data_IF_140550015942
#
_entry.id   IF_140550015942
#
_cell.length_a   1.000
_cell.length_b   1.000
_cell.length_c   1.000
_cell.angle_alpha   90.00
_cell.angle_beta   90.00
_cell.angle_gamma   90.00
#
_symmetry.space_group_name_H-M   'P 1'
#
loop_
_entity.id
_entity.type
_entity.pdbx_description
1 polymer ?
#
# COMPACT_ATOMS: atom_id res chain seq x y z
N UNK A 1 23.86 50.97 -12.82
CA UNK A 1 22.54 50.95 -12.02
C UNK A 1 22.71 49.05 -11.77
N UNK A 2 23.55 48.94 -10.70
CA UNK A 2 24.29 47.68 -10.96
C UNK A 2 22.90 46.32 -10.47
N UNK A 3 23.21 45.43 -10.85
CA UNK A 3 23.01 44.06 -10.76
C UNK A 3 21.99 43.48 -9.81
N UNK A 4 21.21 42.62 -10.25
CA UNK A 4 20.91 41.26 -9.91
C UNK A 4 21.38 40.32 -8.93
N UNK A 5 20.87 40.35 -7.81
CA UNK A 5 21.72 38.82 -7.27
C UNK A 5 20.63 38.93 -6.04
N UNK A 6 20.18 37.31 -6.01
CA UNK A 6 19.70 36.31 -4.88
C UNK A 6 18.89 36.69 -3.64
N UNK A 7 17.52 36.18 -3.88
CA UNK A 7 16.77 35.27 -3.00
C UNK A 7 15.84 34.34 -3.48
N UNK A 8 16.70 33.37 -4.26
CA UNK A 8 16.35 32.20 -4.76
C UNK A 8 17.00 31.12 -4.72
N UNK A 9 17.14 30.65 -3.37
CA UNK A 9 17.54 29.12 -3.46
C UNK A 9 17.21 28.66 -1.93
N UNK A 10 16.57 27.99 -1.67
CA UNK A 10 16.19 26.93 -0.24
C UNK A 10 15.48 25.89 -1.00
N UNK A 11 14.67 25.25 -1.56
CA UNK A 11 14.06 24.10 -2.19
C UNK A 11 14.85 23.53 -3.31
N UNK A 12 15.85 22.87 -3.08
CA UNK A 12 16.65 21.91 -4.14
C UNK A 12 15.59 20.77 -4.40
N UNK A 13 14.81 20.78 -5.21
CA UNK A 13 13.82 19.76 -5.85
C UNK A 13 14.98 19.10 -6.83
N UNK A 14 14.96 18.17 -5.92
CA UNK A 14 15.79 16.60 -6.72
C UNK A 14 15.50 17.02 -8.05
N UNK A 15 16.02 17.17 -9.30
CA UNK A 15 15.68 17.29 -10.23
C UNK A 15 15.52 15.20 -10.70
N UNK A 16 14.60 14.32 -10.09
CA UNK A 16 14.76 13.35 -11.10
C UNK A 16 13.63 13.04 -11.47
N UNK A 17 13.18 14.01 -12.17
CA UNK A 17 12.07 13.72 -13.22
C UNK A 17 12.17 12.80 -14.56
N UNK A 18 12.76 11.53 -14.38
CA UNK A 18 12.73 10.25 -15.58
C UNK A 18 12.56 9.60 -15.24
N UNK A 19 12.15 8.85 -13.94
CA UNK A 19 11.71 7.74 -13.37
C UNK A 19 10.52 7.30 -13.49
N UNK A 20 9.39 6.64 -14.23
CA UNK A 20 8.05 6.57 -14.15
C UNK A 20 7.68 7.01 -12.84
N UNK A 21 7.26 7.63 -12.67
CA UNK A 21 6.03 8.26 -11.03
C UNK A 21 5.62 6.71 -11.04
N UNK A 22 5.81 6.01 -9.42
CA UNK A 22 5.33 5.10 -8.74
C UNK A 22 3.94 4.86 -9.24
N UNK A 23 3.18 4.19 -9.61
CA UNK A 23 1.62 4.13 -9.32
C UNK A 23 1.18 4.00 -8.04
N UNK A 24 0.83 5.49 -7.63
CA UNK A 24 0.55 5.57 -6.08
C UNK A 24 -1.21 5.78 -6.81
N UNK A 25 -2.08 4.64 -5.51
CA UNK A 25 -3.27 4.41 -5.53
C UNK A 25 -3.44 4.38 -4.58
N UNK A 26 -4.86 5.43 -4.26
CA UNK A 26 -5.79 5.37 -3.09
C UNK A 26 -6.65 4.58 -3.52
N UNK A 27 -7.40 3.29 -2.42
CA UNK A 27 -8.53 2.71 -2.54
C UNK A 27 -9.06 2.64 -1.27
N UNK A 28 -10.89 2.80 -1.40
CA UNK A 28 -11.25 2.53 0.00
C UNK A 28 -11.20 1.34 0.18
N UNK A 29 -11.24 0.69 1.57
CA UNK A 29 -11.11 -1.06 2.16
C UNK A 29 -12.56 -0.98 2.00
N UNK A 30 -13.37 -0.77 2.35
CA UNK A 30 -15.01 -1.12 1.98
C UNK A 30 -15.49 -2.42 2.87
N UNK A 31 -16.65 -3.31 2.64
CA UNK A 31 -16.89 -4.10 3.37
C UNK A 31 -16.09 -4.96 3.38
N UNK A 32 -15.36 -6.27 4.28
CA UNK A 32 -14.90 -7.45 4.75
C UNK A 32 -15.16 -8.29 2.64
N UNK A 33 -16.89 -8.56 2.76
CA UNK A 33 -17.27 -8.96 1.68
C UNK A 33 -16.92 -8.75 0.00
N UNK A 34 -15.90 -7.86 0.29
CA UNK A 34 -15.90 -7.80 -1.53
C UNK A 34 -14.41 -8.55 -1.60
N UNK A 35 -13.96 -9.12 -0.39
CA UNK A 35 -13.05 -9.92 -1.12
C UNK A 35 -13.73 -11.50 -1.18
N UNK A 36 -14.91 -11.77 -1.49
CA UNK A 36 -15.48 -13.25 -1.78
C UNK A 36 -16.75 -12.60 -2.44
N UNK A 37 -17.71 -11.58 -3.10
CA UNK A 37 -18.55 -11.09 -3.79
C UNK A 37 -18.58 -11.17 -4.72
N UNK A 38 -19.15 -11.64 -5.77
CA UNK A 38 -18.78 -11.28 -7.11
C UNK A 38 -19.93 -10.59 -7.78
N UNK A 39 -20.74 -10.59 -6.98
CA UNK A 39 -21.93 -8.93 -7.08
C UNK A 39 -21.36 -7.85 -6.82
N UNK A 40 -20.32 -7.63 -5.91
CA UNK A 40 -19.66 -5.93 -5.58
C UNK A 40 -19.11 -5.42 -7.16
N UNK A 41 -19.38 -4.77 -7.50
CA UNK A 41 -18.48 -4.10 -8.55
C UNK A 41 -17.14 -3.97 -8.25
N UNK A 42 -16.76 -3.62 -7.22
CA UNK A 42 -15.02 -3.27 -6.73
C UNK A 42 -14.32 -4.21 -6.98
N UNK A 43 -14.77 -5.56 -6.45
CA UNK A 43 -14.11 -6.91 -6.82
C UNK A 43 -14.16 -6.97 -7.90
N UNK A 44 -14.73 -6.58 -9.11
CA UNK A 44 -14.34 -7.01 -10.32
C UNK A 44 -13.21 -6.31 -11.21
N UNK A 45 -13.54 -4.56 -10.47
CA UNK A 45 -12.45 -3.59 -11.08
C UNK A 45 -11.17 -4.08 -10.56
N UNK A 46 -10.78 -4.56 -9.07
CA UNK A 46 -9.24 -4.93 -8.31
C UNK A 46 -9.24 -6.12 -8.77
N UNK A 47 -9.95 -7.35 -9.63
CA UNK A 47 -9.24 -8.21 -10.47
C UNK A 47 -8.74 -7.68 -11.80
N UNK A 48 -9.22 -6.87 -12.09
CA UNK A 48 -8.21 -6.48 -13.44
C UNK A 48 -7.16 -5.11 -13.26
N UNK A 49 -6.72 -4.61 -11.93
CA UNK A 49 -5.69 -4.39 -11.72
C UNK A 49 -4.36 -5.47 -11.46
N UNK A 50 -4.75 -6.38 -12.23
CA UNK A 50 -2.75 -6.78 -12.54
C UNK A 50 -2.55 -6.86 -14.07
N UNK A 51 -3.54 -6.11 -15.05
CA UNK A 51 -2.76 -5.28 -15.77
C UNK A 51 -2.47 -3.77 -16.17
N UNK A 52 -2.72 -3.39 -14.42
CA UNK A 52 -2.22 -1.51 -14.63
C UNK A 52 -0.73 -1.93 -14.80
N UNK A 53 0.27 -3.24 -13.58
CA UNK A 53 1.46 -3.14 -13.59
C UNK A 53 1.86 -3.52 -14.46
N UNK A 54 3.26 -3.07 -15.89
CA UNK A 54 3.71 -3.67 -16.72
C UNK A 54 4.61 -4.55 -16.17
N UNK A 55 5.28 -4.30 -15.43
CA UNK A 55 6.37 -5.08 -14.20
C UNK A 55 5.71 -5.06 -13.38
N UNK A 56 5.98 -6.72 -12.65
CA UNK A 56 5.94 -6.67 -11.36
C UNK A 56 6.69 -5.75 -10.09
N UNK A 57 6.18 -5.19 -9.35
CA UNK A 57 6.65 -4.75 -8.39
C UNK A 57 7.60 -5.46 -7.65
N UNK A 58 9.06 -4.47 -6.89
CA UNK A 58 9.70 -4.93 -6.05
C UNK A 58 9.34 -4.55 -5.11
N UNK A 59 8.58 -4.25 -4.53
CA UNK A 59 7.97 -3.36 -3.25
C UNK A 59 7.01 -2.99 -3.23
N UNK A 60 6.00 -2.94 -2.34
CA UNK A 60 4.61 -2.60 -2.28
C UNK A 60 4.80 -1.74 -0.94
N UNK A 61 4.46 -0.57 -0.76
CA UNK A 61 4.12 0.25 0.38
C UNK A 61 2.57 0.70 0.42
N UNK A 62 2.04 -0.21 1.57
CA UNK A 62 0.88 -0.18 2.02
C UNK A 62 0.67 1.16 3.27
N UNK A 63 -0.13 2.31 3.29
CA UNK A 63 -0.69 2.57 4.16
C UNK A 63 -2.05 2.99 4.45
N UNK A 64 -1.85 2.42 6.07
CA UNK A 64 -3.68 1.91 5.98
C UNK A 64 -3.96 3.06 7.17
N UNK A 65 -5.72 3.60 7.02
CA UNK A 65 -6.01 3.96 7.63
C UNK A 65 -6.34 3.47 9.23
N UNK A 66 -6.19 2.51 9.24
CA UNK A 66 -6.37 1.97 10.37
C UNK A 66 -5.31 1.53 11.09
N UNK A 67 -3.86 1.74 10.63
CA UNK A 67 -2.90 2.13 11.32
C UNK A 67 -2.49 3.04 12.38
N UNK A 68 -2.53 3.07 13.66
CA UNK A 68 -2.42 4.72 14.36
C UNK A 68 -1.28 4.08 14.97
N UNK A 69 -0.35 4.90 15.56
CA UNK A 69 0.75 4.43 16.13
C UNK A 69 0.92 6.44 16.47
N UNK A 70 1.76 6.18 17.86
CA UNK A 70 2.13 7.88 18.39
C UNK A 70 3.19 8.41 17.38
N UNK A 71 3.94 7.49 16.80
CA UNK A 71 5.13 8.06 16.21
C UNK A 71 5.19 7.25 14.66
N UNK A 72 5.24 7.99 13.76
CA UNK A 72 5.86 7.11 13.10
C UNK A 72 6.19 5.78 12.82
N UNK A 73 5.69 4.55 12.21
CA UNK A 73 5.94 3.36 12.16
C UNK A 73 5.93 2.79 11.19
N UNK A 74 6.93 2.08 10.71
CA UNK A 74 6.51 0.87 9.52
C UNK A 74 6.83 -0.82 10.33
N UNK A 75 6.04 -1.45 9.89
CA UNK A 75 5.68 -3.00 10.06
C UNK A 75 6.99 -3.26 9.02
N UNK A 76 7.81 -4.47 9.04
CA UNK A 76 8.34 -5.55 8.57
C UNK A 76 8.22 -6.66 8.93
N UNK A 77 8.10 -7.49 8.08
CA UNK A 77 7.86 -9.07 8.68
C UNK A 77 7.22 -10.12 7.58
N UNK A 78 8.12 -11.17 7.53
CA UNK A 78 8.32 -12.22 6.74
C UNK A 78 7.13 -12.69 6.42
N UNK A 79 6.22 -13.46 7.43
CA UNK A 79 4.92 -13.89 7.23
C UNK A 79 3.99 -13.05 8.38
N UNK A 80 2.68 -12.74 7.96
CA UNK A 80 2.07 -12.26 9.19
C UNK A 80 0.66 -13.53 9.54
N UNK A 81 0.52 -13.30 10.47
CA UNK A 81 -0.61 -14.78 11.03
C UNK A 81 -1.59 -13.84 11.01
N UNK A 82 -2.85 -14.20 10.22
CA UNK A 82 -3.97 -14.08 10.06
C UNK A 82 -4.80 -13.97 11.12
N UNK A 83 -5.53 -12.51 11.49
CA UNK A 83 -6.20 -12.56 12.84
C UNK A 83 -7.81 -12.02 12.11
N UNK A 84 -8.63 -12.48 12.10
CA UNK A 84 -9.88 -12.11 11.44
C UNK A 84 -10.91 -11.24 12.64
N UNK A 85 -10.70 -10.08 12.81
CA UNK A 85 -11.29 -8.88 13.75
C UNK A 85 -12.82 -8.74 13.53
N UNK A 86 -13.71 -9.45 12.75
CA UNK A 86 -14.93 -9.64 12.15
C UNK A 86 -16.18 -11.01 12.40
N UNK A 87 -16.86 -10.72 12.29
CA UNK A 87 -17.67 -11.67 12.93
C UNK A 87 -19.26 -11.85 12.11
N UNK A 88 -20.08 -12.68 12.15
CA UNK A 88 -21.49 -12.82 11.47
C UNK A 88 -21.35 -13.55 9.77
N UNK A 89 -19.78 -13.31 9.28
CA UNK A 89 -19.37 -13.61 8.02
C UNK A 89 -19.60 -15.20 7.35
N UNK A 90 -20.02 -15.33 6.08
CA UNK A 90 -19.66 -16.17 5.62
C UNK A 90 -18.28 -17.27 5.79
N UNK A 91 -18.45 -18.39 6.20
CA UNK A 91 -16.65 -19.35 6.49
C UNK A 91 -16.18 -19.14 5.35
N UNK A 92 -16.05 -18.94 4.37
CA UNK A 92 -15.19 -18.69 3.05
C UNK A 92 -14.60 -17.11 3.46
N UNK A 93 -14.81 -16.55 4.39
CA UNK A 93 -14.20 -15.35 4.29
C UNK A 93 -13.38 -15.61 5.20
N UNK A 94 -13.17 -16.31 5.99
CA UNK A 94 -12.67 -17.06 7.29
C UNK A 94 -11.40 -18.08 6.78
N UNK A 95 -11.11 -18.38 5.31
CA UNK A 95 -10.47 -18.89 4.49
C UNK A 95 -9.29 -17.72 4.02
N UNK A 96 -9.56 -16.35 3.78
CA UNK A 96 -9.01 -15.64 2.85
C UNK A 96 -7.91 -15.76 3.71
N UNK A 97 -6.28 -15.77 3.64
CA UNK A 97 -5.11 -15.57 3.80
C UNK A 97 -4.69 -14.14 3.06
N UNK A 98 -4.08 -13.38 4.16
CA UNK A 98 -2.91 -12.30 3.63
C UNK A 98 -1.75 -13.18 2.92
N UNK A 99 -1.90 -12.62 1.41
CA UNK A 99 -0.24 -12.81 0.72
C UNK A 99 0.87 -12.19 1.87
N UNK A 100 1.98 -12.91 1.81
CA UNK A 100 3.15 -12.16 1.81
C UNK A 100 3.50 -11.08 0.80
N UNK A 101 3.57 -10.08 1.05
CA UNK A 101 3.74 -8.44 1.27
C UNK A 101 5.12 -8.34 1.15
N UNK A 102 6.31 -8.91 0.67
CA UNK A 102 7.59 -8.88 0.42
C UNK A 102 8.58 -10.01 1.47
N UNK A 103 9.13 -10.10 1.00
CA UNK A 103 10.48 -11.44 1.91
C UNK A 103 11.87 -10.81 1.65
N UNK A 104 12.44 -10.18 3.21
CA UNK A 104 13.39 -9.71 3.28
C UNK A 104 13.81 -9.75 4.48
N UNK A 105 14.92 -10.77 4.51
CA UNK A 105 15.08 -11.08 6.76
C UNK A 105 15.77 -10.48 7.05
N UNK A 106 15.10 -9.69 7.97
CA UNK A 106 15.79 -10.33 9.45
C UNK A 106 14.86 -9.40 10.60
N UNK A 107 14.78 -10.44 12.02
CA UNK A 107 14.03 -10.08 13.03
C UNK A 107 14.76 -9.02 13.49
N UNK A 108 13.58 -8.41 14.14
CA UNK A 108 13.25 -7.96 16.06
C UNK A 108 12.55 -7.49 16.39
N UNK A 109 11.44 -8.71 17.37
CA UNK A 109 10.28 -8.32 17.51
C UNK A 109 10.25 -6.85 18.85
N UNK A 110 8.95 -6.51 18.48
CA UNK A 110 8.13 -6.02 19.82
C UNK A 110 6.63 -5.87 19.46
#
# INVERSE_FOLDING_TARGET
>A
MRLLHSLKQKYRFCSFCDRGMMDTVYISHGSPMMAIDESIPARKFLKTWQQIFKERPKAILVISGHWDTKEPTVNVVNRNDTIYDFYDFPKSMYKVLLINIFSLSKFSAF
#
